data_IF_797963450526
#
_entry.id   IF_797963450526
#
_cell.length_a   1.000
_cell.length_b   1.000
_cell.length_c   1.000
_cell.angle_alpha   90.00
_cell.angle_beta   90.00
_cell.angle_gamma   90.00
#
_symmetry.space_group_name_H-M   'P 1'
#
loop_
_entity.id
_entity.type
_entity.pdbx_description
1 polymer ?
#
# COMPACT_ATOMS: atom_id res chain seq x y z
N UNK A 1 34.91 -50.78 -64.02
CA UNK A 1 35.31 -50.08 -63.75
C UNK A 1 34.54 -49.02 -64.06
N UNK A 2 32.79 -49.15 -63.52
CA UNK A 2 31.61 -47.95 -63.84
C UNK A 2 31.29 -47.09 -62.46
N UNK A 3 31.36 -45.89 -62.70
CA UNK A 3 31.08 -44.90 -61.57
C UNK A 3 29.75 -44.54 -61.51
N UNK A 4 28.87 -44.60 -61.09
CA UNK A 4 27.45 -44.21 -60.85
C UNK A 4 26.94 -43.20 -59.72
N UNK A 5 26.90 -42.09 -60.74
CA UNK A 5 26.84 -40.54 -60.17
C UNK A 5 25.20 -40.56 -59.37
N UNK A 6 24.99 -40.09 -58.64
CA UNK A 6 23.48 -40.13 -57.89
C UNK A 6 22.91 -38.82 -58.26
N UNK A 7 22.27 -38.14 -58.32
CA UNK A 7 21.60 -37.07 -58.35
C UNK A 7 21.04 -36.17 -56.71
N UNK A 8 21.44 -35.27 -56.94
CA UNK A 8 21.82 -34.39 -55.63
C UNK A 8 20.21 -33.81 -55.23
N UNK A 9 20.19 -33.17 -54.38
CA UNK A 9 18.51 -33.15 -54.13
C UNK A 9 18.58 -31.40 -54.58
N UNK A 10 17.48 -31.09 -55.46
CA UNK A 10 16.54 -30.06 -55.98
C UNK A 10 16.18 -29.07 -54.65
N UNK A 11 16.79 -27.95 -55.27
CA UNK A 11 16.11 -26.85 -54.17
C UNK A 11 15.41 -25.86 -54.42
N UNK A 12 14.18 -26.52 -53.71
CA UNK A 12 13.21 -25.46 -54.53
C UNK A 12 13.11 -24.43 -54.09
N UNK A 13 12.38 -23.26 -54.78
CA UNK A 13 12.55 -21.60 -54.34
C UNK A 13 11.93 -21.10 -53.36
N UNK A 14 12.46 -20.36 -52.75
CA UNK A 14 11.85 -19.74 -51.17
C UNK A 14 10.84 -18.50 -52.02
N UNK A 15 9.71 -18.54 -51.46
CA UNK A 15 8.46 -17.36 -51.82
C UNK A 15 9.05 -16.20 -51.46
N UNK A 16 9.23 -15.10 -51.57
CA UNK A 16 9.01 -13.77 -51.64
C UNK A 16 7.79 -13.46 -50.00
N UNK A 17 9.09 -12.76 -48.91
CA UNK A 17 7.75 -12.31 -48.06
C UNK A 17 7.03 -11.26 -48.04
N UNK A 18 6.03 -11.37 -48.12
CA UNK A 18 4.95 -9.82 -48.39
C UNK A 18 5.08 -9.05 -47.13
N UNK A 19 6.04 -8.11 -47.04
CA UNK A 19 5.55 -6.81 -45.59
C UNK A 19 4.29 -6.56 -45.89
N UNK A 20 2.98 -6.76 -45.25
CA UNK A 20 1.95 -6.16 -44.71
C UNK A 20 2.10 -4.70 -43.99
N UNK A 21 1.87 -3.97 -44.67
CA UNK A 21 1.86 -2.47 -44.01
C UNK A 21 0.45 -2.06 -43.15
N UNK A 22 0.69 -2.58 -41.91
CA UNK A 22 -0.66 -1.66 -40.82
C UNK A 22 -0.52 -0.39 -40.35
N UNK A 23 -1.42 0.36 -41.67
CA UNK A 23 -1.86 1.47 -41.97
C UNK A 23 -1.91 1.62 -39.86
N UNK A 24 -1.45 2.91 -39.06
CA UNK A 24 -2.11 3.24 -37.72
C UNK A 24 -2.11 4.63 -38.13
N UNK A 25 -3.39 4.85 -38.48
CA UNK A 25 -3.92 6.31 -38.32
C UNK A 25 -5.66 6.66 -39.42
N UNK A 26 -6.64 6.15 -38.28
CA UNK A 26 -7.78 6.90 -38.60
C UNK A 26 -8.60 6.65 -37.59
N UNK A 27 -8.90 7.58 -36.93
CA UNK A 27 -10.75 8.27 -36.61
C UNK A 27 -11.67 7.21 -35.78
N UNK A 28 -11.52 7.39 -34.13
CA UNK A 28 -13.06 7.41 -33.75
C UNK A 28 -13.24 8.74 -32.82
N UNK A 29 -14.05 9.57 -33.63
CA UNK A 29 -14.50 10.44 -33.02
C UNK A 29 -15.91 9.66 -33.34
N UNK A 30 -16.83 10.49 -32.74
CA UNK A 30 -18.82 10.60 -32.59
C UNK A 30 -19.03 8.90 -33.07
N UNK A 31 -19.45 8.59 -31.71
CA UNK A 31 -21.34 7.85 -31.60
C UNK A 31 -21.78 8.36 -30.68
N UNK A 32 -22.27 9.66 -30.91
CA UNK A 32 -23.91 9.62 -30.04
C UNK A 32 -24.61 8.95 -30.21
N UNK A 33 -24.84 8.20 -29.54
CA UNK A 33 -26.39 7.95 -29.55
C UNK A 33 -27.09 8.03 -27.96
N UNK A 34 -28.04 8.98 -28.38
CA UNK A 34 -28.66 9.67 -27.00
C UNK A 34 -29.52 7.55 -26.73
N UNK A 35 -29.45 7.35 -25.92
CA UNK A 35 -30.76 6.16 -24.84
C UNK A 35 -31.45 7.17 -23.69
N UNK A 36 -32.54 7.04 -23.65
CA UNK A 36 -33.46 7.75 -22.73
C UNK A 36 -33.39 7.11 -21.47
N UNK A 37 -33.36 7.76 -20.69
CA UNK A 37 -33.24 7.54 -19.33
C UNK A 37 -34.15 8.86 -18.30
N UNK A 38 -35.58 8.62 -18.85
CA UNK A 38 -36.34 9.51 -17.96
C UNK A 38 -37.61 8.50 -17.03
N UNK A 39 -36.90 8.23 -15.96
CA UNK A 39 -37.51 7.48 -14.94
C UNK A 39 -36.22 6.67 -13.90
N UNK A 40 -36.21 7.30 -13.36
CA UNK A 40 -35.97 6.31 -11.78
C UNK A 40 -36.47 8.25 -10.71
N UNK A 41 -36.73 7.33 -9.72
CA UNK A 41 -37.63 8.23 -8.30
C UNK A 41 -36.43 8.31 -7.57
N UNK A 42 -37.15 8.86 -7.01
CA UNK A 42 -35.88 9.55 -5.64
C UNK A 42 -35.86 8.26 -4.32
N UNK A 43 -34.66 7.11 -4.86
CA UNK A 43 -34.31 6.15 -4.31
C UNK A 43 -33.66 7.00 -2.70
N UNK A 44 -34.14 6.50 -1.66
CA UNK A 44 -33.14 7.03 -0.35
C UNK A 44 -31.59 6.69 -0.12
N UNK A 45 -30.76 7.93 0.13
CA UNK A 45 -29.35 7.69 0.78
C UNK A 45 -29.32 6.66 1.69
N UNK A 46 -28.66 5.68 0.54
CA UNK A 46 -28.27 4.11 1.81
C UNK A 46 -26.79 4.72 2.66
N UNK A 47 -27.08 4.06 4.26
CA UNK A 47 -26.03 4.89 5.06
C UNK A 47 -24.57 3.91 4.65
N UNK A 48 -23.65 4.75 4.47
CA UNK A 48 -22.45 4.06 4.21
C UNK A 48 -21.12 3.59 5.02
N UNK A 49 -22.23 4.27 6.46
CA UNK A 49 -20.92 3.81 7.72
C UNK A 49 -20.86 2.49 8.61
N UNK A 50 -21.72 1.20 7.54
CA UNK A 50 -21.51 -0.03 8.41
C UNK A 50 -20.68 -1.27 7.83
N UNK A 51 -19.32 -1.25 7.02
CA UNK A 51 -18.90 -1.88 6.65
C UNK A 51 -17.33 -2.54 7.47
N UNK A 52 -17.47 -2.57 8.82
CA UNK A 52 -16.24 -3.19 9.28
C UNK A 52 -16.77 -4.13 10.59
N UNK A 53 -16.77 -5.64 10.90
CA UNK A 53 -17.01 -6.07 12.08
C UNK A 53 -16.69 -5.47 13.23
N UNK A 54 -17.10 -4.71 13.97
CA UNK A 54 -17.04 -4.44 15.49
C UNK A 54 -16.32 -5.37 15.96
N UNK A 55 -15.04 -5.04 16.34
CA UNK A 55 -14.44 -5.69 17.72
C UNK A 55 -15.02 -5.49 19.12
N UNK A 56 -15.85 -6.24 19.66
CA UNK A 56 -17.08 -6.38 20.18
C UNK A 56 -16.63 -5.33 21.73
N UNK A 57 -17.28 -4.07 21.50
CA UNK A 57 -17.24 -3.42 22.71
C UNK A 57 -18.47 -2.30 23.04
N UNK A 58 -19.33 -3.72 23.62
CA UNK A 58 -20.69 -3.21 24.28
C UNK A 58 -20.32 -1.86 25.03
N UNK A 59 -20.55 -0.68 24.86
CA UNK A 59 -20.99 0.51 25.63
C UNK A 59 -22.39 1.18 24.72
N UNK A 60 -23.67 0.75 25.25
CA UNK A 60 -24.69 0.63 25.12
C UNK A 60 -25.60 2.01 25.97
N UNK A 61 -25.41 3.21 25.77
CA UNK A 61 -26.07 4.20 26.36
C UNK A 61 -26.58 5.07 25.91
N UNK A 62 -27.95 5.39 25.81
CA UNK A 62 -28.75 6.58 24.73
C UNK A 62 -28.48 8.15 25.04
N UNK A 63 -28.95 8.84 24.23
CA UNK A 63 -28.87 9.86 24.58
C UNK A 63 -30.07 10.40 23.36
N UNK A 64 -31.31 10.87 23.66
CA UNK A 64 -32.47 11.29 22.57
C UNK A 64 -32.17 12.66 22.11
N UNK A 65 -31.74 12.70 21.41
CA UNK A 65 -31.85 14.24 20.85
C UNK A 65 -33.01 14.93 19.88
N UNK A 66 -33.84 15.48 20.78
CA UNK A 66 -34.84 16.63 20.04
C UNK A 66 -34.05 17.92 19.72
N UNK A 67 -34.12 17.98 18.33
CA UNK A 67 -33.46 19.34 18.29
C UNK A 67 -34.35 20.64 18.53
N UNK A 68 -34.17 21.95 18.86
CA UNK A 68 -34.19 23.19 19.27
C UNK A 68 -34.34 23.94 17.90
N UNK A 69 -35.13 24.36 17.60
CA UNK A 69 -35.53 25.67 16.71
C UNK A 69 -34.00 26.84 16.70
N UNK A 70 -33.40 27.22 16.25
CA UNK A 70 -32.58 28.55 16.29
C UNK A 70 -32.81 29.38 15.07
N UNK A 71 -33.63 30.06 15.58
CA UNK A 71 -33.95 31.60 14.71
C UNK A 71 -32.90 32.42 14.72
N UNK A 72 -32.67 33.05 13.48
CA UNK A 72 -31.64 34.10 12.73
C UNK A 72 -30.83 34.78 14.04
N UNK A 73 -29.98 35.42 13.63
CA UNK A 73 -29.44 36.86 13.74
C UNK A 73 -28.37 37.05 12.89
N UNK A 74 -28.79 37.90 12.26
CA UNK A 74 -28.06 38.54 10.88
C UNK A 74 -26.39 39.17 11.57
N UNK A 75 -25.72 39.00 11.40
CA UNK A 75 -24.37 40.10 11.10
C UNK A 75 -23.65 40.30 10.11
N UNK A 76 -23.54 40.22 8.40
CA UNK A 76 -22.84 40.63 7.40
C UNK A 76 -21.84 41.71 8.25
N UNK A 77 -20.51 40.90 8.20
CA UNK A 77 -19.08 42.31 7.81
C UNK A 77 -17.73 41.49 8.66
N UNK A 78 -17.90 40.65 8.27
CA UNK A 78 -16.09 40.15 8.84
C UNK A 78 -15.22 39.14 7.55
N UNK A 79 -15.75 39.36 6.13
CA UNK A 79 -15.47 38.58 4.66
C UNK A 79 -14.32 39.85 3.74
N UNK A 80 -13.74 40.88 4.58
CA UNK A 80 -13.10 41.57 3.64
C UNK A 80 -11.96 41.85 4.50
N UNK A 81 -11.20 40.66 4.64
CA UNK A 81 -9.42 40.93 4.28
C UNK A 81 -8.81 39.84 4.53
N UNK A 82 -9.32 38.36 3.74
CA UNK A 82 -8.40 37.42 3.51
C UNK A 82 -7.63 37.93 2.75
N UNK A 83 -5.43 37.89 3.47
CA UNK A 83 -4.81 38.09 2.84
C UNK A 83 -4.44 36.59 1.90
N UNK A 84 -4.02 36.58 1.26
CA UNK A 84 -3.55 35.35 0.05
C UNK A 84 -2.48 34.19 1.16
N UNK A 85 -3.84 33.51 1.27
CA UNK A 85 -3.00 31.95 2.09
C UNK A 85 -1.86 31.26 1.27
N UNK A 86 -0.94 32.18 1.49
CA UNK A 86 0.34 31.30 1.70
C UNK A 86 0.32 30.11 2.66
N UNK A 87 0.67 29.26 2.25
CA UNK A 87 1.21 28.06 3.15
C UNK A 87 1.27 28.09 4.95
N UNK A 88 0.59 27.23 5.61
CA UNK A 88 0.36 27.90 6.72
C UNK A 88 1.53 27.25 7.21
N UNK A 89 2.54 28.25 7.88
CA UNK A 89 3.79 27.89 8.28
C UNK A 89 3.39 26.91 9.77
N UNK A 90 3.47 25.68 9.59
CA UNK A 90 3.42 25.01 11.25
C UNK A 90 4.80 25.86 12.02
N UNK A 91 5.63 26.38 11.85
CA UNK A 91 6.47 27.37 12.26
C UNK A 91 5.59 28.56 13.34
N UNK A 92 5.06 29.08 12.74
CA UNK A 92 3.67 30.07 12.62
C UNK A 92 3.15 30.17 14.19
N UNK A 93 2.14 29.01 13.87
CA UNK A 93 1.61 28.14 15.31
C UNK A 93 2.06 27.63 16.47
N UNK A 94 3.48 27.27 16.38
CA UNK A 94 4.50 27.07 17.15
C UNK A 94 5.33 28.05 17.90
N UNK A 95 5.33 29.18 17.58
CA UNK A 95 5.97 30.53 17.92
C UNK A 95 4.62 31.42 18.82
N UNK A 96 3.54 30.96 18.44
CA UNK A 96 2.77 31.28 19.28
C UNK A 96 1.97 30.44 20.41
N UNK A 97 2.68 29.37 20.81
CA UNK A 97 2.20 28.53 21.68
C UNK A 97 4.07 28.17 22.65
N UNK A 98 4.78 29.22 22.06
CA UNK A 98 6.03 29.25 23.08
C UNK A 98 6.76 27.75 22.74
N UNK A 99 6.79 27.20 21.85
CA UNK A 99 7.19 25.63 21.98
C UNK A 99 8.72 26.16 21.36
N UNK A 100 9.69 25.44 22.04
CA UNK A 100 10.88 25.84 21.36
C UNK A 100 11.15 25.02 20.43
N UNK A 101 12.32 25.27 19.33
CA UNK A 101 12.44 24.62 18.44
C UNK A 101 12.45 23.21 18.28
N UNK A 102 12.67 22.29 19.49
CA UNK A 102 13.42 21.01 19.51
C UNK A 102 12.10 20.09 20.54
N UNK A 103 11.46 21.10 20.55
CA UNK A 103 10.01 20.14 21.20
C UNK A 103 9.13 20.12 19.60
N UNK A 104 9.19 21.35 18.92
CA UNK A 104 8.88 21.36 17.45
C UNK A 104 8.98 20.01 16.58
N UNK A 105 10.36 20.12 16.42
CA UNK A 105 10.76 19.10 15.89
C UNK A 105 10.74 17.67 16.63
N UNK A 106 10.21 17.34 17.38
CA UNK A 106 10.32 16.20 18.29
C UNK A 106 8.55 15.52 17.79
N UNK A 107 7.65 16.89 18.17
CA UNK A 107 6.38 16.72 17.86
C UNK A 107 6.08 16.41 16.43
N UNK A 108 6.49 16.83 15.53
CA UNK A 108 6.43 16.81 13.92
C UNK A 108 7.08 15.33 13.86
N UNK A 109 8.24 15.33 14.18
CA UNK A 109 8.57 13.67 13.68
C UNK A 109 7.92 12.84 14.51
N UNK A 110 7.07 12.36 15.74
CA UNK A 110 6.25 12.34 15.97
C UNK A 110 5.17 11.77 15.11
N UNK A 111 4.56 12.88 15.14
CA UNK A 111 3.09 12.64 14.42
C UNK A 111 3.32 12.05 13.15
N UNK A 112 4.42 12.05 12.28
CA UNK A 112 4.93 11.62 11.38
C UNK A 112 5.43 10.04 10.94
N UNK A 113 5.89 9.50 12.03
CA UNK A 113 6.37 8.59 12.46
C UNK A 113 4.80 7.35 12.18
N UNK A 114 3.83 8.18 13.56
CA UNK A 114 2.55 7.69 13.90
C UNK A 114 1.79 7.57 12.30
N UNK A 115 1.13 8.63 11.20
CA UNK A 115 0.78 7.93 10.63
C UNK A 115 1.18 7.70 9.20
N UNK A 116 2.87 7.01 9.03
CA UNK A 116 3.75 6.01 8.40
C UNK A 116 3.31 4.84 8.95
N UNK A 117 3.08 4.69 9.96
CA UNK A 117 3.02 3.05 10.76
C UNK A 117 1.59 2.61 10.92
N UNK A 118 0.42 3.74 10.41
CA UNK A 118 -0.69 3.70 9.95
C UNK A 118 -1.08 3.65 8.69
N UNK A 119 -0.20 4.04 7.78
CA UNK A 119 -0.21 4.06 6.60
C UNK A 119 0.36 2.38 5.83
N UNK A 120 1.46 2.09 6.83
CA UNK A 120 1.72 0.86 6.73
C UNK A 120 0.80 -0.64 7.07
N UNK A 121 0.18 -0.26 7.59
CA UNK A 121 -1.04 -0.92 8.79
C UNK A 121 -2.02 -1.12 7.74
N UNK A 122 -2.31 -0.21 7.14
CA UNK A 122 -3.49 -0.49 6.30
C UNK A 122 -3.38 -1.33 4.38
N UNK A 123 -1.86 -1.10 4.62
CA UNK A 123 -1.59 -1.50 3.12
C UNK A 123 -1.38 -2.83 3.07
N UNK A 124 -0.79 -3.34 4.13
CA UNK A 124 -0.97 -4.68 4.25
C UNK A 124 -2.35 -5.74 4.45
N UNK A 125 -3.68 -4.89 4.36
CA UNK A 125 -4.96 -5.47 5.02
C UNK A 125 -5.54 -5.36 3.44
N UNK A 126 -6.49 -6.33 3.68
CA UNK A 126 -7.31 -6.24 2.43
C UNK A 126 -8.13 -5.44 2.17
N UNK A 127 -8.38 -3.89 1.29
CA UNK A 127 -9.39 -3.32 1.40
C UNK A 127 -9.33 -2.82 -0.26
N UNK A 128 -10.70 -2.53 -0.73
CA UNK A 128 -11.62 -2.34 -1.51
C UNK A 128 -10.31 -2.17 -3.18
N UNK A 129 -9.62 -0.63 -2.39
CA UNK A 129 -8.98 0.00 -3.15
C UNK A 129 -7.37 0.79 -2.95
N UNK A 130 -6.19 0.23 -3.40
CA UNK A 130 -5.38 1.16 -2.92
C UNK A 130 -5.37 2.66 -3.06
N UNK A 131 -6.03 2.93 -3.94
CA UNK A 131 -6.39 4.47 -5.02
C UNK A 131 -7.02 5.30 -3.36
N UNK A 132 -8.06 4.48 -2.76
CA UNK A 132 -8.60 5.08 -2.10
C UNK A 132 -7.95 5.47 0.22
N UNK A 133 -7.07 4.86 0.08
CA UNK A 133 -5.99 4.18 1.25
C UNK A 133 -5.83 5.82 2.35
N UNK A 134 -5.85 6.68 1.24
CA UNK A 134 -5.48 8.21 1.85
C UNK A 134 -7.14 8.40 2.83
N UNK A 135 -7.70 7.83 1.65
CA UNK A 135 -9.45 8.97 2.19
C UNK A 135 -9.35 8.31 3.52
N UNK A 136 -9.55 6.99 3.54
CA UNK A 136 -10.20 5.79 4.50
C UNK A 136 -9.22 6.46 5.61
N UNK A 137 -7.97 6.82 5.48
CA UNK A 137 -6.79 7.13 6.81
C UNK A 137 -7.50 8.40 7.52
N UNK A 138 -7.71 9.58 6.24
CA UNK A 138 -8.41 10.55 6.70
C UNK A 138 -9.23 10.43 8.05
N UNK A 139 -10.62 9.89 7.05
CA UNK A 139 -11.39 9.41 8.09
C UNK A 139 -10.98 8.59 9.11
N UNK A 140 -10.60 7.57 9.08
CA UNK A 140 -9.99 7.09 10.70
C UNK A 140 -9.33 8.27 11.69
N UNK A 141 -8.63 8.91 10.55
CA UNK A 141 -7.92 10.43 11.76
C UNK A 141 -8.84 10.92 12.17
N UNK A 142 -9.92 11.12 11.59
CA UNK A 142 -10.84 12.28 12.01
C UNK A 142 -12.25 11.69 12.92
N UNK A 143 -12.31 10.39 13.09
CA UNK A 143 -12.63 9.60 14.10
C UNK A 143 -11.69 9.39 15.33
N UNK A 144 -10.66 9.23 15.21
CA UNK A 144 -9.65 9.20 16.42
C UNK A 144 -9.03 10.54 16.57
N UNK A 145 -9.02 12.04 16.31
CA UNK A 145 -8.37 12.93 16.42
C UNK A 145 -7.85 12.74 17.64
N UNK A 146 -8.75 12.51 19.04
CA UNK A 146 -8.03 13.00 20.34
C UNK A 146 -7.03 11.85 20.65
N UNK A 147 -6.97 10.58 20.40
CA UNK A 147 -6.45 9.34 20.73
C UNK A 147 -5.15 9.49 20.01
N UNK A 148 -4.89 10.30 18.36
CA UNK A 148 -3.84 10.27 17.65
C UNK A 148 -3.01 12.00 18.08
N UNK A 149 -3.71 12.44 19.18
CA UNK A 149 -3.71 14.09 19.57
C UNK A 149 -3.10 14.84 18.66
N UNK A 150 -4.13 14.84 17.56
CA UNK A 150 -4.59 15.70 16.06
C UNK A 150 -5.76 16.51 15.99
N UNK A 151 -6.10 16.94 17.78
CA UNK A 151 -7.57 17.40 17.72
C UNK A 151 -8.13 18.71 16.76
N UNK A 152 -6.99 19.50 16.32
CA UNK A 152 -6.84 20.24 15.74
C UNK A 152 -7.52 20.34 14.63
N UNK A 153 -7.23 18.46 13.72
CA UNK A 153 -7.53 18.17 12.59
C UNK A 153 -8.84 17.97 12.29
N UNK A 154 -10.46 17.98 13.44
CA UNK A 154 -11.38 18.19 13.29
C UNK A 154 -11.97 19.59 12.66
N UNK A 155 -11.25 20.53 13.23
CA UNK A 155 -11.77 21.69 13.15
C UNK A 155 -10.95 22.69 12.45
N UNK A 156 -9.80 23.14 12.07
CA UNK A 156 -8.73 23.85 11.52
C UNK A 156 -8.72 22.88 9.98
N UNK A 157 -9.65 23.66 8.48
CA UNK A 157 -9.43 23.27 7.90
C UNK A 157 -7.87 23.40 7.19
N UNK A 158 -7.05 23.90 7.47
CA UNK A 158 -5.58 24.02 6.75
C UNK A 158 -4.35 22.62 7.95
N UNK A 159 -4.63 22.32 8.81
CA UNK A 159 -4.68 21.10 9.58
C UNK A 159 -4.81 20.31 8.78
N UNK A 160 -5.99 20.04 8.25
CA UNK A 160 -6.28 19.22 7.27
C UNK A 160 -5.36 18.74 6.52
N UNK A 161 -5.53 19.86 5.40
CA UNK A 161 -4.59 20.14 3.85
C UNK A 161 -3.62 19.78 3.92
N UNK A 162 -2.70 20.27 5.03
CA UNK A 162 -1.05 19.83 5.43
C UNK A 162 -1.37 18.36 5.89
N UNK A 163 -2.03 17.32 6.65
CA UNK A 163 -2.27 16.19 6.75
C UNK A 163 -2.30 15.59 5.26
N UNK A 164 -3.18 15.72 4.63
CA UNK A 164 -3.80 15.50 3.09
C UNK A 164 -2.29 15.45 2.33
N UNK A 165 -1.56 16.27 2.31
CA UNK A 165 -0.49 16.58 1.27
C UNK A 165 0.89 15.39 2.15
N UNK A 166 1.04 15.50 3.35
CA UNK A 166 1.73 14.45 3.93
C UNK A 166 1.67 12.89 3.99
N UNK A 167 0.51 12.74 3.70
CA UNK A 167 -0.29 11.39 3.95
C UNK A 167 0.02 11.03 2.20
N UNK A 168 0.12 12.07 1.42
CA UNK A 168 0.09 11.90 0.06
C UNK A 168 1.23 11.43 -0.57
N UNK A 169 2.33 11.92 0.01
CA UNK A 169 3.66 11.59 -0.11
C UNK A 169 4.15 10.28 0.60
N UNK A 170 3.92 10.32 1.98
CA UNK A 170 3.71 9.06 2.64
C UNK A 170 3.91 8.03 2.17
N UNK A 171 2.60 8.02 1.54
CA UNK A 171 1.87 6.58 1.01
C UNK A 171 2.20 6.14 -0.40
N UNK A 172 3.07 7.10 -1.35
CA UNK A 172 3.74 6.74 -2.38
C UNK A 172 5.27 6.16 -1.68
N UNK A 173 5.57 6.55 -0.91
CA UNK A 173 7.17 5.63 -0.12
C UNK A 173 6.70 4.71 0.26
N UNK A 174 5.58 4.21 1.19
CA UNK A 174 4.93 3.15 1.45
C UNK A 174 5.22 2.03 0.69
N UNK A 175 3.62 2.56 -0.78
CA UNK A 175 3.65 2.20 -1.44
C UNK A 175 4.97 1.01 -2.64
N UNK A 176 5.97 2.15 -2.80
CA UNK A 176 6.92 1.61 -3.18
C UNK A 176 8.01 0.72 -2.53
N UNK A 177 7.94 0.59 -1.08
CA UNK A 177 8.45 0.26 -0.42
C UNK A 177 7.92 -1.68 -0.26
N UNK A 178 6.64 -1.62 -0.47
CA UNK A 178 5.99 -3.02 -0.16
C UNK A 178 6.25 -3.59 -1.65
N UNK A 179 5.91 -2.61 -2.89
CA UNK A 179 6.30 -3.15 -3.86
C UNK A 179 7.87 -3.98 -4.05
N UNK A 180 8.56 -3.09 -3.39
CA UNK A 180 10.19 -3.94 -3.72
C UNK A 180 10.24 -5.14 -2.84
N UNK A 181 9.51 -5.11 -1.67
CA UNK A 181 9.70 -6.20 -0.78
C UNK A 181 8.69 -7.49 -1.20
N UNK A 182 7.30 -6.95 -2.19
CA UNK A 182 6.98 -8.09 -3.01
C UNK A 182 7.79 -8.63 -4.29
N UNK A 183 8.57 -7.65 -4.71
CA UNK A 183 9.47 -8.25 -6.15
C UNK A 183 10.69 -9.14 -5.24
N UNK A 184 10.91 -8.75 -4.42
CA UNK A 184 12.27 -9.47 -3.67
C UNK A 184 11.80 -11.01 -3.44
N UNK A 185 10.78 -11.26 -2.66
CA UNK A 185 9.74 -12.41 -2.57
C UNK A 185 9.64 -13.41 -3.33
N UNK A 186 8.99 -12.77 -4.52
CA UNK A 186 8.91 -13.25 -5.72
C UNK A 186 10.65 -14.37 -6.47
N UNK A 187 11.37 -13.06 -6.49
CA UNK A 187 12.83 -13.41 -6.71
C UNK A 187 13.47 -14.31 -6.15
N UNK A 188 13.73 -14.02 -4.56
CA UNK A 188 13.77 -14.99 -3.50
C UNK A 188 13.03 -16.54 -3.72
N UNK A 189 11.95 -16.68 -4.40
CA UNK A 189 11.19 -17.61 -4.02
C UNK A 189 10.46 -18.14 -2.30
N UNK A 190 10.71 -16.85 -1.99
CA UNK A 190 10.28 -16.87 -0.20
C UNK A 190 9.62 -17.48 0.23
N UNK A 191 9.16 -18.56 1.20
CA UNK A 191 7.68 -19.17 1.27
C UNK A 191 6.69 -18.15 1.64
N UNK A 192 5.65 -18.25 1.29
CA UNK A 192 4.50 -17.22 2.10
C UNK A 192 4.37 -17.00 3.49
N UNK A 193 4.06 -18.21 4.19
CA UNK A 193 4.10 -18.33 5.61
C UNK A 193 5.43 -17.22 5.94
N UNK A 194 6.52 -17.40 6.17
CA UNK A 194 8.06 -16.63 5.87
C UNK A 194 7.84 -15.29 5.78
N UNK A 195 7.24 -14.88 4.37
CA UNK A 195 7.35 -13.65 3.78
C UNK A 195 6.00 -12.72 4.64
N UNK A 196 5.13 -13.73 4.78
CA UNK A 196 4.05 -12.92 5.58
C UNK A 196 4.29 -12.26 7.19
N UNK A 197 4.78 -13.61 8.03
CA UNK A 197 5.59 -13.17 9.15
C UNK A 197 6.47 -11.35 9.17
N UNK A 198 7.32 -11.94 7.95
CA UNK A 198 8.12 -10.85 8.36
C UNK A 198 7.45 -9.42 7.86
N UNK A 199 6.65 -9.72 6.39
CA UNK A 199 6.00 -8.38 6.72
C UNK A 199 4.75 -7.53 7.53
N UNK A 200 4.38 -8.69 8.06
CA UNK A 200 3.42 -8.58 9.23
C UNK A 200 3.74 -8.05 10.39
N UNK A 201 5.69 -8.29 10.90
CA UNK A 201 6.44 -7.86 11.79
C UNK A 201 6.83 -6.29 11.65
N UNK A 202 6.89 -5.63 10.19
CA UNK A 202 7.39 -4.62 9.68
C UNK A 202 6.26 -4.07 9.43
N UNK A 203 4.69 -4.11 9.23
CA UNK A 203 3.86 -3.04 8.63
C UNK A 203 2.87 -3.23 9.32
N UNK A 204 2.73 -3.67 10.45
CA UNK A 204 1.10 -4.51 11.68
C UNK A 204 1.66 -3.11 12.94
N UNK A 205 0.78 -2.86 13.13
CA UNK A 205 0.71 -1.70 14.18
C UNK A 205 0.12 -2.48 15.79
N UNK A 206 0.38 -2.61 16.98
CA UNK A 206 1.42 -2.84 17.92
C UNK A 206 1.46 -4.42 17.96
N UNK A 207 0.14 -4.87 18.25
CA UNK A 207 0.04 -6.12 18.53
C UNK A 207 0.43 -6.95 17.07
N UNK A 208 1.46 -7.88 17.06
CA UNK A 208 1.51 -8.82 15.87
C UNK A 208 0.93 -10.12 16.45
N UNK A 209 -0.13 -10.39 15.45
CA UNK A 209 -0.59 -11.79 15.70
C UNK A 209 0.36 -12.81 15.28
N UNK A 210 0.46 -13.51 16.52
CA UNK A 210 1.77 -15.30 16.59
C UNK A 210 1.57 -15.56 15.11
N UNK A 211 0.32 -16.02 14.42
CA UNK A 211 -0.22 -16.60 12.98
C UNK A 211 -0.01 -15.85 12.59
N UNK A 212 0.20 -15.61 11.34
CA UNK A 212 -0.43 -14.62 9.83
C UNK A 212 -1.66 -14.80 9.99
N UNK A 213 -3.14 -13.85 10.01
CA UNK A 213 -4.22 -13.91 9.63
C UNK A 213 -4.19 -14.68 8.03
N UNK A 214 -5.16 -15.04 7.79
CA UNK A 214 -5.65 -15.37 6.45
C UNK A 214 -5.98 -14.64 5.23
N UNK A 215 -6.57 -13.71 5.44
CA UNK A 215 -7.36 -12.51 4.95
C UNK A 215 -5.81 -11.52 4.33
N UNK A 216 -4.90 -11.81 4.90
CA UNK A 216 -3.18 -10.66 5.18
C UNK A 216 -2.43 -12.00 4.05
N UNK A 217 -2.47 -12.88 4.41
CA UNK A 217 -1.87 -14.17 3.82
C UNK A 217 -2.20 -14.05 2.25
N UNK A 218 -3.54 -14.10 1.84
CA UNK A 218 -4.33 -14.00 0.81
C UNK A 218 -4.06 -12.76 -0.32
N UNK A 219 -4.43 -11.92 0.76
CA UNK A 219 -3.86 -10.33 -0.08
C UNK A 219 -1.90 -10.39 -0.55
N UNK A 220 -1.31 -10.59 0.29
CA UNK A 220 -0.33 -11.12 -0.13
C UNK A 220 0.14 -12.00 -0.97
N UNK A 221 -0.12 -12.86 -1.51
CA UNK A 221 -0.04 -14.21 -2.48
C UNK A 221 -0.89 -13.24 -4.13
N UNK A 222 -1.75 -12.56 -3.75
CA UNK A 222 -2.48 -11.83 -4.64
C UNK A 222 -1.51 -10.47 -5.49
N UNK A 223 -0.31 -10.06 -4.64
CA UNK A 223 0.51 -9.44 -4.72
C UNK A 223 1.35 -9.86 -5.41
N UNK A 224 1.93 -11.13 -4.77
CA UNK A 224 2.97 -11.87 -6.00
C UNK A 224 2.37 -12.20 -7.03
N UNK A 225 1.37 -13.17 -7.11
CA UNK A 225 0.39 -13.40 -8.52
C UNK A 225 0.90 -12.29 -9.54
N UNK A 226 0.43 -11.00 -9.15
CA UNK A 226 0.73 -9.85 -9.74
C UNK A 226 2.02 -9.53 -10.60
N UNK A 227 3.00 -9.32 -9.31
CA UNK A 227 4.31 -9.44 -9.30
C UNK A 227 5.14 -10.11 -10.34
N UNK A 228 4.77 -11.62 -10.28
CA UNK A 228 5.11 -12.45 -11.11
C UNK A 228 5.70 -12.34 -12.30
N UNK A 229 4.60 -12.32 -12.85
CA UNK A 229 5.11 -11.52 -14.63
C UNK A 229 5.66 -10.63 -14.92
N UNK A 230 5.57 -10.02 -13.92
CA UNK A 230 6.55 -8.60 -13.90
C UNK A 230 8.04 -8.55 -13.23
N UNK A 231 7.99 -9.40 -12.74
CA UNK A 231 9.75 -9.51 -12.07
C UNK A 231 10.35 -9.64 -13.28
N UNK A 232 10.50 -10.25 -14.13
CA UNK A 232 10.83 -10.55 -15.39
C UNK A 232 11.13 -9.82 -16.11
N UNK A 233 10.73 -8.61 -15.97
CA UNK A 233 10.68 -7.60 -17.14
C UNK A 233 11.85 -6.63 -16.87
N UNK A 234 12.91 -6.25 -17.45
CA UNK A 234 13.38 -4.72 -17.24
C UNK A 234 12.80 -3.66 -17.42
N UNK A 235 12.53 -2.80 -16.08
CA UNK A 235 11.93 -1.54 -16.50
C UNK A 235 13.08 -0.88 -16.73
N UNK A 236 13.20 0.57 -16.50
CA UNK A 236 13.84 2.03 -16.29
C UNK A 236 13.75 2.39 -15.14
N UNK A 237 15.37 2.30 -14.17
CA UNK A 237 15.53 2.94 -13.13
C UNK A 237 14.51 4.44 -12.70
N UNK A 238 13.60 4.00 -11.79
CA UNK A 238 12.52 5.33 -11.66
C UNK A 238 11.15 4.93 -12.02
N UNK A 239 11.51 4.03 -13.27
CA UNK A 239 10.14 3.93 -14.23
C UNK A 239 8.86 3.46 -13.50
N UNK A 240 7.69 3.24 -13.73
CA UNK A 240 6.11 2.72 -13.07
C UNK A 240 6.23 0.91 -13.59
N UNK A 241 6.12 0.07 -12.74
CA UNK A 241 5.81 -1.16 -13.08
C UNK A 241 4.52 -1.36 -13.64
N UNK A 242 3.67 -0.45 -13.70
CA UNK A 242 1.94 -0.47 -13.83
C UNK A 242 1.82 -1.40 -12.58
N UNK A 243 2.44 -1.64 -11.64
CA UNK A 243 1.99 -2.97 -10.66
C UNK A 243 0.91 -2.89 -9.64
N UNK A 244 0.70 -1.18 -9.31
CA UNK A 244 -0.52 -0.80 -8.42
C UNK A 244 -1.63 -0.82 -9.23
N UNK A 245 -1.38 -0.87 -10.74
CA UNK A 245 -2.83 -0.27 -11.52
C UNK A 245 -3.18 -1.94 -11.81
N UNK A 246 -2.74 -3.36 -11.95
CA UNK A 246 -3.03 -4.22 -11.81
C UNK A 246 -3.59 -4.62 -10.89
N UNK A 247 -2.79 -4.28 -9.53
CA UNK A 247 -3.57 -5.09 -8.04
C UNK A 247 -4.84 -4.15 -7.96
N UNK A 248 -5.24 -2.90 -8.11
CA UNK A 248 -6.25 -3.05 -8.64
C UNK A 248 -7.32 -2.90 -9.46
N UNK A 249 -6.97 -3.44 -10.66
CA UNK A 249 -7.86 -4.39 -11.75
C UNK A 249 -8.17 -5.66 -11.30
N UNK A 250 -7.43 -6.40 -10.85
CA UNK A 250 -7.65 -7.71 -9.88
C UNK A 250 -8.61 -7.59 -8.72
N UNK A 251 -8.37 -6.51 -7.83
CA UNK A 251 -9.26 -6.39 -6.85
C UNK A 251 -10.54 -6.13 -7.20
N UNK A 252 -10.76 -4.97 -8.33
CA UNK A 252 -12.09 -5.00 -8.57
C UNK A 252 -12.51 -6.12 -9.02
N UNK A 253 -11.75 -7.23 -10.28
CA UNK A 253 -12.64 -8.20 -10.66
C UNK A 253 -13.13 -9.39 -9.15
N UNK A 254 -12.29 -9.29 -7.99
CA UNK A 254 -12.65 -10.04 -7.19
C UNK A 254 -13.96 -9.49 -6.57
N UNK A 255 -13.67 -8.42 -6.26
CA UNK A 255 -14.89 -7.76 -5.71
C UNK A 255 -16.28 -8.14 -6.45
N UNK A 256 -16.04 -7.39 -7.92
CA UNK A 256 -17.59 -8.38 -8.61
C UNK A 256 -17.71 -9.47 -8.43
N UNK A 257 -16.70 -10.65 -8.55
CA UNK A 257 -17.27 -12.18 -7.98
C UNK A 257 -17.64 -12.31 -7.30
N UNK A 258 -17.00 -11.66 -6.05
CA UNK A 258 -17.55 -11.96 -4.49
C UNK A 258 -18.31 -11.06 -4.11
N UNK A 259 -18.32 -10.00 -4.47
CA UNK A 259 -19.42 -8.99 -3.84
C UNK A 259 -18.50 -8.06 -2.62
N UNK A 260 -19.18 -7.39 -1.93
CA UNK A 260 -18.51 -6.97 -0.98
C UNK A 260 -18.35 -7.25 0.77
N UNK A 261 -19.16 -8.13 1.14
CA UNK A 261 -18.97 -8.86 2.03
C UNK A 261 -17.99 -9.85 1.74
N UNK A 262 -16.64 -9.43 2.51
CA UNK A 262 -15.18 -10.29 2.71
C UNK A 262 -15.57 -11.72 3.64
N UNK A 263 -16.74 -12.06 4.20
CA UNK A 263 -16.75 -12.88 5.49
C UNK A 263 -18.00 -13.64 4.40
N UNK A 264 -18.31 -13.74 3.18
CA UNK A 264 -19.02 -14.50 2.72
C UNK A 264 -18.29 -15.71 2.12
N UNK A 265 -18.63 -16.98 1.81
CA UNK A 265 -17.93 -18.77 1.99
C UNK A 265 -17.86 -18.15 1.00
N UNK A 266 -17.68 -17.44 -0.39
CA UNK A 266 -16.87 -17.26 -2.35
C UNK A 266 -15.72 -16.36 -1.46
N UNK A 267 -15.56 -15.51 -0.48
CA UNK A 267 -14.15 -14.94 -0.28
C UNK A 267 -13.34 -15.77 0.42
N UNK A 268 -13.92 -16.64 1.44
CA UNK A 268 -13.17 -17.28 2.56
C UNK A 268 -12.26 -18.43 1.55
N UNK A 269 -13.27 -19.19 0.43
CA UNK A 269 -13.08 -20.28 -0.68
C UNK A 269 -12.05 -19.57 -1.28
N UNK A 270 -12.25 -18.24 -1.96
CA UNK A 270 -10.59 -17.94 -3.07
C UNK A 270 -9.90 -17.48 -2.00
N UNK A 271 -9.30 -17.20 -0.49
CA UNK A 271 -8.30 -16.72 -0.28
C UNK A 271 -7.51 -17.97 0.27
N UNK A 272 -8.30 -19.34 0.39
CA UNK A 272 -7.63 -20.55 0.31
C UNK A 272 -6.92 -20.72 -0.68
N UNK A 273 -7.71 -20.59 -1.87
CA UNK A 273 -7.12 -21.32 -3.40
C UNK A 273 -5.83 -20.45 -3.53
N UNK A 274 -6.15 -18.93 -3.63
CA UNK A 274 -4.66 -18.34 -3.98
C UNK A 274 -3.45 -18.75 -3.01
N UNK A 275 -3.93 -18.90 -1.52
CA UNK A 275 -2.81 -19.28 -0.50
C UNK A 275 -2.21 -20.88 -1.36
N UNK A 276 -2.82 -21.76 -1.51
CA UNK A 276 -2.54 -22.88 -2.21
C UNK A 276 -1.55 -22.64 -3.01
N UNK A 277 -1.99 -21.92 -4.33
CA UNK A 277 -1.59 -21.68 -5.16
C UNK A 277 -0.43 -21.05 -5.43
N UNK A 278 -0.16 -19.86 -4.53
CA UNK A 278 1.08 -19.70 -3.97
C UNK A 278 1.75 -20.46 -3.15
N UNK A 279 1.36 -21.11 -2.18
CA UNK A 279 2.41 -22.48 -1.21
C UNK A 279 2.56 -23.26 -2.79
N UNK A 280 2.32 -24.02 -3.40
CA UNK A 280 2.94 -24.90 -4.54
C UNK A 280 3.64 -23.99 -4.94
N UNK A 281 3.99 -22.85 -5.85
CA UNK A 281 4.69 -22.57 -6.72
C UNK A 281 5.88 -22.25 -5.98
N UNK A 282 6.13 -21.89 -4.88
CA UNK A 282 7.16 -21.57 -3.51
C UNK A 282 7.81 -21.81 -2.17
N UNK A 283 6.74 -23.41 -2.46
CA UNK A 283 7.17 -24.16 -0.89
C UNK A 283 8.20 -25.21 -1.42
N UNK A 284 8.68 -25.54 -3.04
CA UNK A 284 9.43 -26.32 -3.28
C UNK A 284 10.74 -26.45 -2.89
N UNK A 285 11.44 -24.69 -3.00
CA UNK A 285 12.40 -24.33 -3.28
C UNK A 285 13.53 -24.21 -2.23
N UNK A 286 12.39 -23.95 -0.74
CA UNK A 286 13.46 -23.88 0.38
C UNK A 286 13.93 -25.35 0.61
N UNK A 287 13.47 -26.43 0.39
CA UNK A 287 14.05 -27.71 1.05
C UNK A 287 15.67 -28.00 0.17
N UNK A 288 15.54 -27.51 -1.18
CA UNK A 288 17.10 -27.64 -1.43
C UNK A 288 18.07 -26.62 -1.26
N UNK A 289 17.85 -25.64 -1.18
CA UNK A 289 18.10 -24.46 -1.42
C UNK A 289 19.04 -24.46 0.49
N UNK A 290 18.27 -24.58 1.19
CA UNK A 290 19.18 -25.31 2.87
C UNK A 290 19.63 -26.27 2.94
N UNK A 291 19.91 -26.95 2.17
CA UNK A 291 21.10 -28.08 2.35
C UNK A 291 22.41 -27.89 1.40
N UNK A 292 22.68 -26.62 1.04
CA UNK A 292 23.73 -25.96 0.82
C UNK A 292 24.58 -25.64 2.37
N UNK A 293 24.95 -27.04 2.68
CA UNK A 293 25.86 -26.88 3.85
C UNK A 293 26.56 -25.81 4.70
N UNK A 294 26.81 -24.94 5.79
CA UNK A 294 27.01 -24.36 6.09
C UNK A 294 28.61 -24.49 5.81
N UNK A 295 29.33 -25.84 6.03
CA UNK A 295 30.67 -25.94 5.21
C UNK A 295 31.23 -25.62 3.64
N UNK A 296 30.47 -25.35 3.24
CA UNK A 296 30.33 -24.68 1.66
C UNK A 296 30.73 -22.71 2.47
N UNK A 297 29.69 -22.32 2.93
CA UNK A 297 30.06 -20.91 3.50
C UNK A 297 31.17 -20.83 4.19
N UNK A 298 31.72 -22.09 5.03
CA UNK A 298 32.59 -21.33 5.98
C UNK A 298 34.14 -22.06 5.08
N UNK A 299 34.05 -22.86 4.17
CA UNK A 299 35.51 -23.20 2.76
C UNK A 299 35.41 -21.88 2.28
N UNK A 300 33.70 -20.88 1.52
CA UNK A 300 34.61 -19.79 0.91
C UNK A 300 34.94 -18.70 1.81
N UNK A 301 34.73 -18.41 2.87
CA UNK A 301 34.91 -17.50 4.28
C UNK A 301 36.72 -17.59 3.94
N UNK A 302 37.41 -18.49 3.81
CA UNK A 302 38.64 -18.93 4.14
C UNK A 302 39.92 -18.97 3.28
N UNK A 303 39.21 -17.99 1.78
CA UNK A 303 39.71 -18.10 0.78
C UNK A 303 39.81 -16.66 -0.17
N UNK A 304 40.26 -15.68 0.66
CA UNK A 304 40.22 -14.15 0.10
C UNK A 304 40.89 -13.00 0.81
N UNK A 305 42.35 -13.30 1.11
CA UNK A 305 42.82 -11.97 1.61
C UNK A 305 43.84 -11.47 0.31
N UNK A 306 43.76 -10.66 -0.41
CA UNK A 306 44.75 -10.17 -1.18
C UNK A 306 44.12 -8.61 -1.45
N UNK A 307 44.46 -7.98 -1.07
CA UNK A 307 44.25 -6.20 -0.94
C UNK A 307 44.55 -5.70 -2.69
N UNK A 308 43.78 -4.87 -3.22
CA UNK A 308 43.97 -3.91 -3.69
C UNK A 308 43.22 -2.82 -3.45
N UNK A 309 44.16 -1.91 -3.36
CA UNK A 309 43.79 -0.59 -2.98
C UNK A 309 43.61 -0.03 -4.88
N UNK A 310 42.41 0.93 -4.77
CA UNK A 310 42.42 1.62 -6.09
C UNK A 310 40.37 1.98 -5.96
N UNK A 311 40.79 3.11 -5.05
CA UNK A 311 40.52 4.63 -5.71
C UNK A 311 38.96 4.44 -6.53
N UNK A 312 37.75 5.18 -6.00
CA UNK A 312 36.68 5.55 -6.40
C UNK A 312 36.37 6.45 -5.54
N UNK A 313 36.03 7.73 -6.54
CA UNK A 313 35.30 9.15 -6.04
C UNK A 313 34.10 8.87 -6.14
N UNK A 314 33.65 9.80 -5.35
CA UNK A 314 31.91 10.61 -5.26
C UNK A 314 30.67 9.73 -5.64
N UNK A 315 31.05 8.72 -4.81
CA UNK A 315 28.90 8.70 -4.18
C UNK A 315 28.68 9.40 -3.25
N UNK A 316 28.26 10.46 -3.34
CA UNK A 316 27.24 11.42 -2.84
C UNK A 316 25.72 10.71 -2.53
N UNK A 317 25.83 9.62 -2.08
CA UNK A 317 24.97 8.47 -1.44
C UNK A 317 24.10 9.55 -0.25
N UNK A 318 23.05 10.32 -0.60
CA UNK A 318 21.75 9.86 0.34
C UNK A 318 21.25 8.75 0.85
N UNK A 319 22.42 8.22 1.51
CA UNK A 319 21.85 7.48 2.70
C UNK A 319 20.79 7.72 3.57
N UNK A 320 19.64 7.38 3.57
CA UNK A 320 18.49 7.49 3.96
C UNK A 320 18.61 5.75 4.66
N UNK A 321 19.70 6.15 5.46
CA UNK A 321 20.49 5.18 6.94
C UNK A 321 18.22 5.24 7.31
N UNK A 322 17.87 4.13 6.81
CA UNK A 322 16.69 3.92 7.04
C UNK A 322 17.08 3.66 8.79
N UNK A 323 16.69 4.76 9.55
CA UNK A 323 17.03 5.04 11.01
C UNK A 323 16.33 2.94 11.72
N UNK A 324 17.40 2.87 12.07
CA UNK A 324 17.33 1.29 12.86
C UNK A 324 15.75 1.16 13.24
N UNK A 325 15.20 0.63 12.81
CA UNK A 325 13.74 0.72 13.35
C UNK A 325 13.63 -0.09 14.55
N UNK A 326 13.97 -0.69 14.97
CA UNK A 326 14.30 -1.87 16.22
C UNK A 326 14.13 -0.97 17.39
N UNK A 327 13.89 0.43 17.59
CA UNK A 327 13.93 1.33 18.23
C UNK A 327 11.99 1.71 18.28
N UNK A 328 11.03 0.45 18.22
CA UNK A 328 9.64 0.78 18.37
C UNK A 328 9.23 0.19 19.16
N UNK A 329 10.57 -1.13 20.33
CA UNK A 329 9.61 -1.33 21.56
C UNK A 329 9.03 -0.50 22.40
N UNK A 330 9.17 0.45 22.52
CA UNK A 330 8.50 1.03 23.55
C UNK A 330 7.25 2.25 23.51
N UNK A 331 6.78 1.84 22.03
CA UNK A 331 5.18 2.32 21.99
C UNK A 331 4.42 1.68 22.25
N UNK A 332 4.21 0.51 23.13
CA UNK A 332 3.42 -0.34 23.37
C UNK A 332 3.38 -0.33 25.27
N UNK A 333 4.46 0.72 25.80
CA UNK A 333 4.37 0.82 27.21
C UNK A 333 3.20 2.03 27.61
N UNK A 334 2.87 2.72 26.32
CA UNK A 334 2.07 4.10 26.43
C UNK A 334 0.50 3.53 26.18
N UNK A 335 0.12 2.31 26.43
CA UNK A 335 -1.40 2.10 26.18
C UNK A 335 -2.02 0.89 27.81
N UNK A 336 -1.00 0.93 28.49
CA UNK A 336 -1.13 -0.17 30.34
C UNK A 336 -0.88 1.08 31.19
N UNK A 337 -1.49 1.99 31.06
CA UNK A 337 -1.76 3.58 31.97
C UNK A 337 -2.98 4.07 32.42
N UNK A 338 -3.65 3.00 32.62
CA UNK A 338 -4.92 3.67 33.18
C UNK A 338 -5.74 2.59 33.62
N UNK A 339 -5.55 2.05 34.75
CA UNK A 339 -6.44 1.08 35.84
C UNK A 339 -7.39 2.38 36.56
N UNK A 340 -8.34 2.64 35.77
CA UNK A 340 -9.24 3.22 36.45
C UNK A 340 -10.31 2.27 37.20
N UNK A 341 -9.31 3.34 39.24
CA UNK A 341 -9.90 2.66 40.19
C UNK A 341 -11.79 3.14 40.03
N UNK A 342 -12.57 2.19 40.29
CA UNK A 342 -13.78 2.61 40.32
C UNK A 342 -13.78 3.56 41.72
N UNK A 343 -15.36 4.25 41.87
CA UNK A 343 -15.53 4.24 42.82
C UNK A 343 -16.71 3.45 43.26
#
# INVERSE_FOLDING_TARGET
MSQSSSPGPQRTPRSPVRHSPYDYSRDHRRRSNGENYNNVGPGQPGDFASQYPAYNSSFSAGYDRTPAPFSSLQNHDVLRRIPALTTVNIDELSTEYGLDNTQRKAAHGFSKKLLKSLLRHYIIRPITSYSTLVTIMESYIHDHARWLRLVLYKHDPTVKSVIHDLLMVENGHVRSAMRKLIFASVKEKTPLTTFSKKTIKKYHLPTTPEKPPQDIMACLALMREVARPLAHKKFARGGDSGFWAKVESELDNLFEKNGNNRGSPSWVQWEQQIIEDDNTRYDRVGAETSARTQEEIDAATSSGTTATAADEEDDDGAEDRDANLDSLGDLAALTQGCVVRRP
#
